data_IF_253270418542
#
_entry.id   IF_253270418542
#
_cell.length_a   1.000
_cell.length_b   1.000
_cell.length_c   1.000
_cell.angle_alpha   90.00
_cell.angle_beta   90.00
_cell.angle_gamma   90.00
#
_symmetry.space_group_name_H-M   'P 1'
#
loop_
_entity.id
_entity.type
_entity.pdbx_description
1 polymer ?
#
# COMPACT_ATOMS: atom_id res chain seq x y z
N UNK A 1 48.81 1.47 -3.06
CA UNK A 1 48.37 0.15 -3.81
C UNK A 1 48.10 -0.08 -5.29
N UNK A 2 48.52 -1.68 -5.46
CA UNK A 2 48.43 -1.73 -7.19
C UNK A 2 46.78 -2.37 -7.34
N UNK A 3 46.11 -2.28 -8.26
CA UNK A 3 45.20 -2.76 -8.45
C UNK A 3 45.38 -4.06 -9.04
N UNK A 4 44.06 -4.87 -8.13
CA UNK A 4 44.15 -6.73 -7.97
C UNK A 4 43.58 -7.28 -9.07
N UNK A 5 44.55 -7.67 -9.93
CA UNK A 5 44.41 -9.01 -10.79
C UNK A 5 43.41 -9.63 -10.29
N UNK A 6 42.26 -9.69 -11.43
CA UNK A 6 41.39 -10.84 -10.83
C UNK A 6 41.67 -12.47 -12.00
N UNK A 7 42.27 -13.29 -11.13
CA UNK A 7 42.49 -14.83 -11.48
C UNK A 7 41.12 -14.91 -12.56
N UNK A 8 40.50 -15.21 -13.37
CA UNK A 8 39.17 -15.42 -13.86
C UNK A 8 39.85 -17.15 -13.75
N UNK A 9 39.05 -17.80 -13.41
CA UNK A 9 38.75 -19.00 -13.43
C UNK A 9 38.76 -19.91 -14.81
N UNK A 10 39.40 -21.19 -15.37
CA UNK A 10 39.31 -21.79 -16.28
C UNK A 10 37.88 -21.64 -17.22
N UNK A 11 38.40 -21.29 -18.74
CA UNK A 11 37.10 -21.27 -19.58
C UNK A 11 36.65 -22.59 -20.03
N UNK A 12 34.98 -22.55 -19.81
CA UNK A 12 34.20 -23.85 -20.21
C UNK A 12 34.41 -23.63 -21.62
N UNK A 13 34.60 -24.89 -22.64
CA UNK A 13 35.02 -24.92 -23.88
C UNK A 13 33.43 -24.75 -24.68
N UNK A 14 34.00 -23.35 -25.54
CA UNK A 14 32.74 -23.01 -26.22
C UNK A 14 32.89 -24.33 -27.72
N UNK A 15 31.56 -24.01 -28.09
CA UNK A 15 31.29 -25.35 -29.15
C UNK A 15 30.86 -24.20 -30.07
N UNK A 16 31.80 -23.44 -30.49
CA UNK A 16 31.48 -22.65 -31.91
C UNK A 16 32.27 -23.76 -33.11
N UNK A 17 31.27 -23.87 -33.49
CA UNK A 17 31.03 -24.39 -35.13
C UNK A 17 31.89 -23.62 -35.95
N UNK A 18 33.24 -24.16 -36.13
CA UNK A 18 33.45 -22.93 -37.70
C UNK A 18 33.13 -23.48 -38.55
N UNK A 19 32.77 -22.28 -39.43
CA UNK A 19 31.99 -21.99 -40.50
C UNK A 19 33.10 -22.19 -41.97
N UNK A 20 33.07 -23.46 -42.61
CA UNK A 20 33.46 -24.04 -43.78
C UNK A 20 32.60 -23.35 -44.49
N UNK A 21 32.68 -22.32 -45.22
CA UNK A 21 31.83 -21.51 -46.68
C UNK A 21 32.34 -22.79 -47.59
N UNK A 22 31.61 -23.68 -48.21
CA UNK A 22 31.75 -24.07 -49.49
C UNK A 22 31.36 -23.33 -50.58
N UNK A 23 31.83 -22.62 -51.35
CA UNK A 23 30.76 -21.63 -52.07
C UNK A 23 30.07 -22.19 -53.66
N UNK A 24 29.38 -23.45 -53.43
CA UNK A 24 28.82 -24.16 -54.69
C UNK A 24 27.98 -24.45 -54.45
N UNK A 25 26.66 -23.74 -53.09
CA UNK A 25 25.32 -24.25 -53.78
C UNK A 25 24.23 -23.22 -53.49
N UNK A 26 24.26 -22.81 -54.17
CA UNK A 26 23.28 -22.03 -55.03
C UNK A 26 22.39 -22.91 -56.12
N UNK A 27 21.01 -23.40 -54.93
CA UNK A 27 19.85 -24.04 -54.93
C UNK A 27 18.92 -23.64 -54.31
N UNK A 28 18.19 -22.27 -54.82
CA UNK A 28 16.67 -22.46 -54.40
C UNK A 28 15.66 -23.43 -53.54
N UNK A 29 15.68 -23.21 -52.01
CA UNK A 29 14.84 -24.10 -51.58
C UNK A 29 14.23 -23.18 -50.51
N UNK A 30 12.58 -23.33 -50.52
CA UNK A 30 11.99 -22.39 -49.61
C UNK A 30 11.91 -23.31 -48.37
N UNK A 31 11.63 -22.55 -47.17
CA UNK A 31 12.05 -23.06 -46.39
C UNK A 31 10.98 -23.61 -45.50
N UNK A 32 11.13 -25.13 -45.75
CA UNK A 32 10.41 -26.32 -45.00
C UNK A 32 10.43 -25.92 -43.43
N UNK A 33 9.27 -25.98 -43.00
CA UNK A 33 9.12 -25.82 -41.24
C UNK A 33 9.28 -26.99 -40.78
N UNK A 34 10.37 -27.56 -40.59
CA UNK A 34 11.25 -29.13 -39.54
C UNK A 34 12.71 -28.95 -39.47
N UNK A 35 12.66 -27.96 -38.46
CA UNK A 35 14.24 -27.89 -37.77
C UNK A 35 13.76 -28.65 -36.53
N UNK A 36 14.19 -30.17 -37.41
CA UNK A 36 13.56 -31.10 -35.90
C UNK A 36 15.19 -30.62 -35.19
N UNK A 37 15.39 -29.76 -34.33
CA UNK A 37 16.83 -30.41 -33.69
C UNK A 37 16.88 -31.36 -33.04
N UNK A 38 17.94 -32.25 -33.69
CA UNK A 38 18.18 -33.40 -33.57
C UNK A 38 18.93 -33.84 -32.40
N UNK A 39 18.42 -34.35 -31.45
CA UNK A 39 19.07 -34.38 -30.01
C UNK A 39 21.15 -34.78 -30.39
N UNK A 40 22.28 -34.67 -29.60
CA UNK A 40 23.04 -35.10 -29.67
C UNK A 40 23.45 -36.49 -30.33
N UNK A 41 24.00 -36.96 -30.89
CA UNK A 41 24.39 -38.21 -31.38
C UNK A 41 23.86 -39.46 -30.70
N UNK A 42 24.84 -39.50 -29.63
CA UNK A 42 24.13 -40.23 -28.27
C UNK A 42 22.88 -40.01 -27.44
N UNK A 43 22.44 -39.14 -27.38
CA UNK A 43 20.63 -38.80 -27.02
C UNK A 43 19.85 -39.99 -28.20
N UNK A 44 19.84 -39.70 -29.19
CA UNK A 44 19.34 -39.98 -30.35
C UNK A 44 19.86 -42.09 -30.18
N UNK A 45 20.95 -42.45 -30.34
CA UNK A 45 21.13 -43.67 -29.99
C UNK A 45 20.51 -44.25 -28.82
N UNK A 46 20.77 -43.79 -27.80
CA UNK A 46 19.82 -43.72 -26.20
C UNK A 46 18.32 -44.21 -26.80
N UNK A 47 17.78 -43.46 -27.72
CA UNK A 47 16.10 -43.83 -28.29
C UNK A 47 16.00 -44.95 -28.81
N UNK A 48 17.14 -45.09 -29.91
CA UNK A 48 16.59 -47.06 -29.97
C UNK A 48 16.97 -48.31 -29.34
N UNK A 49 18.07 -47.83 -28.32
CA UNK A 49 18.73 -49.09 -27.23
C UNK A 49 17.03 -49.56 -26.30
N UNK A 50 16.40 -48.87 -25.72
CA UNK A 50 15.15 -49.21 -25.26
C UNK A 50 14.24 -48.19 -25.24
N UNK A 51 13.22 -48.67 -26.28
CA UNK A 51 11.86 -47.54 -26.81
C UNK A 51 11.19 -47.23 -25.30
N UNK A 52 11.07 -48.66 -24.46
CA UNK A 52 10.19 -48.41 -23.69
C UNK A 52 10.17 -48.35 -22.16
N UNK A 53 11.93 -47.99 -21.73
CA UNK A 53 11.83 -47.37 -20.41
C UNK A 53 12.03 -45.82 -20.81
N UNK A 54 12.09 -45.84 -22.14
CA UNK A 54 12.33 -44.20 -22.50
C UNK A 54 10.58 -43.88 -22.26
N UNK A 55 9.85 -44.61 -23.13
CA UNK A 55 8.67 -44.01 -22.84
C UNK A 55 7.89 -44.05 -21.68
N UNK A 56 8.10 -44.94 -20.58
CA UNK A 56 8.29 -45.11 -19.05
C UNK A 56 8.41 -43.82 -18.40
N UNK A 57 9.68 -43.24 -18.93
CA UNK A 57 10.63 -41.99 -18.38
C UNK A 57 9.96 -40.62 -18.47
N UNK A 58 9.35 -40.90 -19.62
CA UNK A 58 8.72 -39.72 -20.23
C UNK A 58 7.60 -39.48 -19.59
N UNK A 59 6.59 -40.91 -19.49
CA UNK A 59 5.23 -40.45 -18.78
C UNK A 59 5.91 -40.03 -17.16
N UNK A 60 6.55 -40.49 -16.54
CA UNK A 60 6.76 -40.41 -14.95
C UNK A 60 7.42 -38.74 -15.05
N UNK A 61 8.16 -38.39 -16.19
CA UNK A 61 8.47 -36.81 -16.77
C UNK A 61 7.08 -35.72 -16.74
N UNK A 62 6.41 -36.52 -17.48
CA UNK A 62 4.99 -35.45 -18.03
C UNK A 62 4.64 -35.39 -16.99
N UNK A 63 4.20 -36.65 -16.09
CA UNK A 63 3.55 -36.73 -14.74
C UNK A 63 3.91 -35.50 -13.75
N UNK A 64 5.11 -35.24 -13.49
CA UNK A 64 5.82 -34.68 -12.84
C UNK A 64 5.80 -33.20 -13.05
N UNK A 65 5.45 -32.53 -14.68
CA UNK A 65 5.95 -31.59 -15.16
C UNK A 65 4.05 -30.99 -15.19
N UNK A 66 3.19 -31.93 -15.49
CA UNK A 66 1.72 -31.38 -14.88
C UNK A 66 1.85 -31.34 -13.66
N UNK A 67 1.99 -32.17 -12.31
CA UNK A 67 2.07 -31.58 -11.37
C UNK A 67 2.81 -30.36 -11.01
N UNK A 68 3.85 -30.17 -11.16
CA UNK A 68 4.29 -29.12 -11.10
C UNK A 68 3.58 -27.59 -11.55
N UNK A 69 3.07 -27.63 -13.08
CA UNK A 69 2.21 -26.55 -13.68
C UNK A 69 1.15 -26.60 -12.76
N UNK A 70 0.22 -27.43 -11.99
CA UNK A 70 -0.87 -27.55 -11.37
C UNK A 70 -0.44 -26.52 -9.92
N UNK A 71 0.71 -26.72 -9.25
CA UNK A 71 0.85 -25.87 -8.00
C UNK A 71 1.60 -24.53 -8.61
N UNK A 72 1.97 -24.45 -9.94
CA UNK A 72 2.51 -23.12 -10.10
C UNK A 72 1.21 -22.24 -10.40
N UNK A 73 -0.14 -23.00 -10.92
CA UNK A 73 -0.81 -22.33 -11.14
C UNK A 73 -1.47 -21.77 -9.98
N UNK A 74 -1.45 -22.79 -8.78
CA UNK A 74 -2.28 -22.76 -7.42
C UNK A 74 -1.06 -21.23 -6.87
N UNK A 75 -0.10 -21.09 -6.70
CA UNK A 75 0.81 -20.42 -6.37
C UNK A 75 0.48 -18.69 -6.81
N UNK A 76 0.56 -18.98 -8.37
CA UNK A 76 0.77 -17.77 -8.86
C UNK A 76 -1.11 -17.25 -8.77
N UNK A 77 -2.51 -18.01 -8.47
CA UNK A 77 -3.38 -17.58 -7.92
C UNK A 77 -3.15 -17.00 -6.62
N UNK A 78 -2.66 -17.20 -5.62
CA UNK A 78 -2.69 -17.10 -4.60
C UNK A 78 -1.35 -15.73 -4.11
N UNK A 79 -0.99 -15.41 -5.21
CA UNK A 79 0.11 -14.21 -5.02
C UNK A 79 -0.67 -13.12 -5.02
N UNK A 80 -1.48 -13.05 -5.31
CA UNK A 80 -2.43 -11.46 -5.95
C UNK A 80 -1.92 -10.31 -6.53
N UNK A 81 -2.64 -9.27 -6.46
CA UNK A 81 -1.88 -8.16 -7.32
C UNK A 81 -1.36 -7.06 -6.77
N UNK A 82 0.26 -7.08 -7.32
CA UNK A 82 1.34 -6.02 -6.75
C UNK A 82 1.05 -4.76 -6.41
N UNK A 83 -0.02 -4.14 -6.60
CA UNK A 83 -1.03 -2.36 -6.83
C UNK A 83 -2.07 -2.60 -6.10
N UNK A 84 -2.89 -2.91 -5.86
CA UNK A 84 -4.36 -2.89 -5.75
C UNK A 84 -4.51 -4.00 -3.83
N UNK A 85 -5.03 -3.54 -3.33
CA UNK A 85 -5.25 -4.33 -1.82
C UNK A 85 -5.95 -4.88 -2.15
N UNK A 86 -6.72 -6.07 -1.28
CA UNK A 86 -8.02 -6.70 -0.87
C UNK A 86 -8.95 -5.82 -0.24
N UNK A 87 -10.42 -5.65 -0.47
CA UNK A 87 -11.05 -5.18 0.06
C UNK A 87 -11.18 -5.56 2.06
N UNK A 88 -10.57 -4.64 2.76
CA UNK A 88 -10.67 -4.62 4.30
C UNK A 88 -11.39 -3.61 4.68
N UNK A 89 -11.88 -3.64 5.99
CA UNK A 89 -12.46 -2.79 6.54
C UNK A 89 -11.68 -1.34 6.33
N UNK A 90 -10.74 -1.16 6.67
CA UNK A 90 -9.78 -0.03 6.64
C UNK A 90 -9.55 0.16 5.00
N UNK A 91 -9.66 0.10 4.09
CA UNK A 91 -9.61 0.08 2.80
C UNK A 91 -11.00 0.56 2.18
N UNK A 92 -12.04 -0.09 2.97
CA UNK A 92 -13.17 0.49 2.43
C UNK A 92 -13.56 1.62 3.41
N UNK A 93 -12.85 2.05 4.55
CA UNK A 93 -13.04 3.29 4.79
C UNK A 93 -12.50 4.20 4.13
N UNK A 94 -11.14 4.48 3.70
CA UNK A 94 -10.50 4.97 3.04
C UNK A 94 -11.02 5.52 0.96
N UNK A 95 -11.95 4.28 0.90
CA UNK A 95 -12.35 4.05 -0.03
C UNK A 95 -13.90 5.15 -0.38
N UNK A 96 -14.03 4.99 1.02
CA UNK A 96 -15.45 5.73 1.24
C UNK A 96 -15.20 7.09 1.28
N UNK A 97 -14.07 7.34 1.91
CA UNK A 97 -13.52 8.99 2.55
C UNK A 97 -13.22 9.42 1.00
N UNK A 98 -12.54 8.78 -0.19
CA UNK A 98 -12.20 9.28 -1.25
C UNK A 98 -13.42 9.75 -2.18
N UNK A 99 -14.16 8.58 -1.97
CA UNK A 99 -15.41 8.63 -2.89
C UNK A 99 -16.20 9.90 -2.37
N UNK A 100 -16.37 10.33 -1.05
CA UNK A 100 -17.20 11.31 -0.68
C UNK A 100 -18.45 10.83 -0.06
N UNK A 101 -18.41 9.62 -0.43
CA UNK A 101 -19.57 8.76 0.42
C UNK A 101 -19.82 8.69 2.16
N UNK A 102 -20.06 10.04 2.97
CA UNK A 102 -20.13 9.93 4.12
C UNK A 102 -20.34 8.57 4.90
N UNK A 103 -19.30 8.41 5.77
CA UNK A 103 -19.16 6.95 6.77
C UNK A 103 -20.13 7.28 7.99
N UNK A 104 -21.36 7.56 7.94
CA UNK A 104 -22.93 7.33 8.78
C UNK A 104 -22.81 6.42 9.60
N UNK A 105 -21.88 5.23 8.85
CA UNK A 105 -22.43 4.36 9.69
C UNK A 105 -21.16 3.40 9.59
N UNK A 106 -20.13 2.86 10.71
CA UNK A 106 -19.37 1.99 11.12
C UNK A 106 -17.88 2.47 11.65
N UNK A 107 -17.79 1.88 13.20
CA UNK A 107 -17.00 2.13 13.81
C UNK A 107 -15.98 2.81 13.78
N UNK A 108 -15.68 3.96 14.34
CA UNK A 108 -14.19 4.57 14.75
C UNK A 108 -14.57 5.89 14.96
N UNK A 109 -13.92 6.77 16.40
CA UNK A 109 -14.08 7.81 16.51
C UNK A 109 -13.49 9.43 15.97
N UNK A 110 -13.52 8.76 14.18
CA UNK A 110 -12.95 9.87 13.24
C UNK A 110 -14.06 10.90 12.73
N UNK A 111 -14.50 11.73 13.46
CA UNK A 111 -15.32 12.94 12.94
C UNK A 111 -14.18 13.60 11.92
N UNK A 112 -14.52 13.32 10.52
CA UNK A 112 -13.40 13.41 9.52
C UNK A 112 -13.45 14.71 8.74
N UNK A 113 -13.58 15.93 10.28
CA UNK A 113 -13.83 17.32 9.23
C UNK A 113 -12.21 17.92 8.68
N UNK A 114 -12.85 18.67 8.26
CA UNK A 114 -11.70 19.73 7.07
C UNK A 114 -10.80 20.23 8.12
N UNK A 115 -9.66 20.70 7.94
CA UNK A 115 -8.43 21.72 8.43
C UNK A 115 -7.75 21.23 9.56
N UNK A 116 -7.95 19.74 9.74
CA UNK A 116 -7.44 19.73 10.92
C UNK A 116 -7.96 19.73 12.20
N UNK A 117 -9.90 20.09 11.93
CA UNK A 117 -10.38 20.47 13.13
C UNK A 117 -11.15 18.82 13.53
N UNK A 118 -10.63 18.54 15.23
CA UNK A 118 -11.61 17.30 15.85
C UNK A 118 -13.22 18.12 16.15
N UNK A 119 -14.00 17.07 15.95
CA UNK A 119 -15.67 17.49 16.44
C UNK A 119 -15.22 17.92 17.78
N UNK A 120 -14.72 17.48 18.70
CA UNK A 120 -15.15 18.39 20.13
C UNK A 120 -14.34 19.88 20.78
N UNK A 121 -12.76 19.47 19.50
CA UNK A 121 -12.18 21.03 19.59
C UNK A 121 -13.16 21.58 18.66
N UNK A 122 -13.95 21.93 18.36
CA UNK A 122 -15.04 22.55 16.83
C UNK A 122 -15.85 23.52 18.16
N UNK A 123 -17.11 22.23 18.85
CA UNK A 123 -17.70 22.87 19.18
C UNK A 123 -17.50 23.09 20.91
N UNK A 124 -16.51 23.08 21.16
CA UNK A 124 -15.56 23.88 22.41
C UNK A 124 -15.66 25.33 22.17
N UNK A 125 -14.79 25.57 20.72
CA UNK A 125 -14.80 26.74 19.57
C UNK A 125 -15.93 27.49 19.82
N UNK A 126 -16.86 26.91 19.10
CA UNK A 126 -18.43 27.69 19.22
C UNK A 126 -19.01 28.19 20.72
N UNK A 127 -18.91 27.33 21.22
CA UNK A 127 -19.44 27.78 22.76
C UNK A 127 -18.61 28.40 23.25
N UNK A 128 -17.06 28.49 23.22
CA UNK A 128 -16.18 29.78 23.70
C UNK A 128 -16.90 31.25 22.99
N UNK A 129 -17.07 31.28 21.15
CA UNK A 129 -17.56 32.18 21.22
C UNK A 129 -19.06 32.78 21.31
N UNK A 130 -19.60 31.71 21.51
CA UNK A 130 -21.13 32.42 21.78
C UNK A 130 -21.11 33.23 23.29
N UNK A 131 -20.10 32.31 24.23
CA UNK A 131 -20.06 33.17 25.66
C UNK A 131 -19.65 34.69 25.17
N UNK A 132 -18.52 34.82 24.52
CA UNK A 132 -18.08 36.03 24.67
C UNK A 132 -18.33 37.18 24.28
N UNK A 133 -19.85 36.63 23.28
CA UNK A 133 -20.85 36.99 21.96
C UNK A 133 -22.33 37.97 22.90
N UNK A 134 -22.54 36.66 24.02
CA UNK A 134 -23.57 36.59 24.58
C UNK A 134 -24.06 38.23 25.19
N UNK A 135 -24.98 38.75 25.08
CA UNK A 135 -25.45 40.15 25.36
C UNK A 135 -25.55 39.77 26.57
N UNK A 136 -24.46 40.93 27.56
CA UNK A 136 -24.62 40.98 28.74
C UNK A 136 -25.60 41.94 29.46
N UNK A 137 -26.53 41.85 30.47
CA UNK A 137 -26.95 41.54 31.37
C UNK A 137 -27.05 43.37 31.64
N UNK A 138 -27.97 44.12 31.52
CA UNK A 138 -28.49 45.77 31.63
C UNK A 138 -27.71 45.37 33.32
N UNK A 139 -26.77 46.60 33.31
CA UNK A 139 -26.26 46.76 35.01
C UNK A 139 -27.14 47.34 35.87
N UNK A 140 -28.49 48.09 35.82
CA UNK A 140 -29.04 48.38 36.42
C UNK A 140 -30.88 47.98 35.40
N UNK A 141 -31.12 46.88 36.52
CA UNK A 141 -32.48 45.96 35.71
C UNK A 141 -33.71 47.29 35.92
N UNK A 142 -33.70 48.51 36.71
CA UNK A 142 -35.27 49.05 36.81
C UNK A 142 -35.17 50.22 35.51
N UNK A 143 -34.01 50.58 35.07
CA UNK A 143 -34.02 51.66 34.06
C UNK A 143 -33.71 51.04 32.28
N UNK A 144 -33.08 49.82 32.73
CA UNK A 144 -33.66 49.00 31.13
C UNK A 144 -34.61 47.91 30.92
N UNK A 145 -34.94 48.21 29.42
CA UNK A 145 -36.19 47.46 29.09
C UNK A 145 -35.91 45.98 29.52
N UNK A 146 -36.20 45.40 30.20
CA UNK A 146 -36.79 43.72 29.99
C UNK A 146 -36.79 43.19 28.77
N UNK A 147 -37.86 43.51 27.91
CA UNK A 147 -38.31 43.36 26.30
C UNK A 147 -37.12 43.48 25.59
N UNK A 148 -36.24 44.47 25.35
CA UNK A 148 -35.23 44.82 24.53
C UNK A 148 -34.28 43.71 24.68
N UNK A 149 -34.06 43.55 26.00
CA UNK A 149 -32.94 42.45 26.72
C UNK A 149 -32.85 41.26 25.82
N UNK A 150 -34.51 40.74 26.29
CA UNK A 150 -34.76 39.50 25.54
C UNK A 150 -35.11 39.34 23.91
N UNK A 151 -35.02 40.66 23.27
CA UNK A 151 -35.03 40.60 22.10
C UNK A 151 -33.48 39.97 21.34
N UNK A 152 -32.84 41.14 22.36
CA UNK A 152 -31.21 40.68 22.10
C UNK A 152 -31.16 39.80 22.32
N UNK A 153 -31.02 38.82 23.32
CA UNK A 153 -30.29 37.77 23.47
C UNK A 153 -30.93 36.49 22.24
N UNK A 154 -32.25 36.70 21.88
CA UNK A 154 -33.02 35.59 20.78
C UNK A 154 -32.50 35.90 19.60
N UNK A 155 -32.69 37.09 18.89
CA UNK A 155 -31.45 37.80 18.60
C UNK A 155 -29.95 37.03 17.78
N UNK A 156 -28.93 37.34 19.57
CA UNK A 156 -28.27 36.29 19.41
C UNK A 156 -28.47 34.52 19.43
N UNK A 157 -28.93 34.41 19.98
CA UNK A 157 -29.39 32.48 19.64
C UNK A 157 -29.52 32.04 18.11
N UNK A 158 -30.41 33.20 17.54
CA UNK A 158 -30.24 32.85 15.66
C UNK A 158 -29.00 33.11 15.02
N UNK A 159 -28.43 34.20 15.70
CA UNK A 159 -27.49 34.31 14.65
C UNK A 159 -26.42 33.59 14.70
N UNK A 160 -26.69 32.93 16.53
CA UNK A 160 -25.42 31.85 16.50
C UNK A 160 -25.89 30.57 16.03
N UNK A 161 -26.97 30.07 15.70
CA UNK A 161 -27.39 28.91 15.26
C UNK A 161 -27.10 28.75 13.81
N UNK A 162 -27.22 29.89 13.00
CA UNK A 162 -26.94 30.27 11.78
C UNK A 162 -25.70 29.64 11.75
N UNK A 163 -24.47 30.76 12.48
CA UNK A 163 -22.96 30.75 12.36
C UNK A 163 -23.17 29.15 12.38
N UNK A 164 -23.11 28.48 13.57
CA UNK A 164 -22.62 26.89 13.48
C UNK A 164 -23.28 26.25 12.41
N UNK A 165 -24.53 26.81 11.70
CA UNK A 165 -24.97 26.23 10.29
C UNK A 165 -24.04 25.95 9.39
N UNK A 166 -23.49 27.20 9.30
CA UNK A 166 -22.89 27.21 8.15
C UNK A 166 -21.28 27.16 8.42
N UNK A 167 -20.44 27.05 9.89
CA UNK A 167 -19.40 26.62 9.79
C UNK A 167 -19.39 24.92 9.78
N UNK A 168 -20.53 24.23 10.16
CA UNK A 168 -20.24 23.06 9.94
C UNK A 168 -20.46 22.31 8.49
N UNK A 169 -20.62 23.10 7.71
CA UNK A 169 -21.01 23.20 6.16
C UNK A 169 -19.66 23.32 5.78
N UNK A 170 -19.19 24.52 6.21
CA UNK A 170 -17.63 24.90 5.81
C UNK A 170 -16.50 23.86 6.00
N UNK A 171 -16.59 23.37 7.45
CA UNK A 171 -15.87 21.97 7.94
C UNK A 171 -15.84 20.55 7.23
N UNK A 172 -17.06 20.27 7.39
CA UNK A 172 -17.74 19.13 5.72
C UNK A 172 -16.66 18.32 5.47
N UNK A 173 -16.43 17.10 5.38
CA UNK A 173 -15.37 16.86 4.36
C UNK A 173 -15.66 16.70 3.22
N UNK A 174 -17.17 16.47 2.96
CA UNK A 174 -18.00 16.29 2.06
C UNK A 174 -17.44 17.53 0.60
N UNK A 175 -17.39 18.97 0.94
CA UNK A 175 -17.19 20.08 0.71
C UNK A 175 -15.60 20.04 0.12
N UNK A 176 -14.89 19.40 0.62
CA UNK A 176 -13.42 19.12 0.27
C UNK A 176 -13.24 19.01 -0.91
N UNK A 177 -11.79 19.15 -0.81
CA UNK A 177 -10.80 18.75 -2.04
C UNK A 177 -10.39 17.37 -2.20
N UNK A 178 -9.81 16.62 -3.03
CA UNK A 178 -9.50 15.44 -3.12
C UNK A 178 -8.06 15.35 -2.38
N UNK A 179 -7.33 16.72 -1.82
CA UNK A 179 -6.30 16.82 -1.61
C UNK A 179 -6.36 16.64 0.46
N UNK A 180 -7.50 17.74 0.50
CA UNK A 180 -8.19 17.09 2.16
C UNK A 180 -8.71 15.97 2.75
N UNK A 181 -9.39 15.17 1.13
CA UNK A 181 -9.57 13.70 1.97
C UNK A 181 -8.04 12.68 2.01
N UNK A 182 -7.51 13.39 1.19
CA UNK A 182 -5.53 12.75 1.18
C UNK A 182 -5.45 12.95 2.89
N UNK A 183 -5.17 14.02 3.45
CA UNK A 183 -4.30 14.49 4.90
C UNK A 183 -5.39 13.62 5.52
N UNK A 184 -6.73 14.10 5.51
CA UNK A 184 -7.71 12.98 6.45
C UNK A 184 -7.04 11.53 6.83
N UNK A 185 -6.87 10.59 5.66
CA UNK A 185 -6.60 9.46 5.22
C UNK A 185 -5.08 8.91 5.90
N UNK A 186 -4.15 9.83 5.63
CA UNK A 186 -2.87 9.97 6.58
C UNK A 186 -2.69 9.97 8.01
N UNK A 187 -3.85 11.04 8.11
CA UNK A 187 -4.04 10.57 9.64
C UNK A 187 -4.90 9.55 10.45
N UNK A 188 -5.86 8.86 9.75
CA UNK A 188 -5.95 7.83 9.92
C UNK A 188 -5.13 6.78 9.36
N UNK A 189 -3.89 6.51 8.02
CA UNK A 189 -3.12 5.93 9.12
C UNK A 189 -1.98 5.95 10.26
N UNK A 190 -1.74 7.24 10.49
CA UNK A 190 -1.09 7.09 11.92
C UNK A 190 -1.45 6.77 12.92
N UNK A 191 -2.98 7.22 13.29
CA UNK A 191 -3.39 6.73 14.57
C UNK A 191 -3.89 5.35 14.02
N UNK A 192 -4.16 4.33 12.76
CA UNK A 192 -4.17 3.14 12.83
C UNK A 192 -2.97 2.02 13.44
N UNK A 193 -1.94 3.08 12.44
CA UNK A 193 -0.57 1.95 12.35
C UNK A 193 0.54 2.79 13.31
N UNK A 194 0.59 3.95 13.64
CA UNK A 194 1.32 4.66 14.41
C UNK A 194 1.39 3.50 15.58
N UNK A 195 3.35 3.14 16.07
CA UNK A 195 3.46 2.40 16.87
C UNK A 195 3.18 3.24 18.43
N UNK A 196 3.00 4.24 18.44
CA UNK A 196 2.74 5.41 19.93
C UNK A 196 1.16 4.41 20.40
N UNK A 197 0.49 3.71 19.08
CA UNK A 197 -1.17 3.36 19.45
C UNK A 197 -1.17 1.43 19.67
N UNK A 198 0.05 1.15 18.23
CA UNK A 198 -0.10 -0.33 18.14
C UNK A 198 0.66 -1.45 19.09
N UNK A 199 1.80 -0.70 19.99
CA UNK A 199 2.67 -0.80 20.52
C UNK A 199 1.67 -1.55 22.12
N UNK A 200 0.65 -0.82 22.43
CA UNK A 200 -0.70 -0.87 23.60
C UNK A 200 -1.36 -2.16 23.26
N UNK A 201 -1.82 -2.53 21.83
CA UNK A 201 -2.17 -3.51 21.58
C UNK A 201 -1.96 -5.07 21.16
N UNK A 202 -0.56 -4.44 20.22
CA UNK A 202 0.03 -5.99 19.49
C UNK A 202 0.89 -6.61 20.95
N UNK A 203 1.22 -7.73 20.82
CA UNK A 203 2.47 -8.60 21.61
C UNK A 203 3.43 -7.84 21.35
N UNK A 204 4.70 -7.53 21.69
CA UNK A 204 5.78 -7.62 21.74
C UNK A 204 6.51 -8.31 21.06
N UNK A 205 7.51 -8.12 20.12
CA UNK A 205 8.32 -8.94 19.06
C UNK A 205 9.30 -9.86 20.44
N UNK A 206 9.20 -11.21 20.15
CA UNK A 206 9.85 -11.91 20.90
C UNK A 206 11.32 -11.59 21.10
N UNK A 207 11.80 -11.53 22.29
CA UNK A 207 13.02 -11.23 22.61
C UNK A 207 14.44 -12.85 22.60
N UNK A 208 15.08 -12.23 21.13
CA UNK A 208 16.18 -13.55 21.54
C UNK A 208 16.70 -13.75 22.50
N UNK A 209 17.21 -14.65 23.14
CA UNK A 209 17.96 -15.33 24.06
C UNK A 209 19.33 -14.41 24.05
N UNK A 210 19.36 -13.49 24.51
CA UNK A 210 21.10 -12.92 24.80
C UNK A 210 20.91 -12.59 25.86
N UNK A 211 22.44 -12.50 26.50
CA UNK A 211 22.93 -12.11 27.94
C UNK A 211 22.83 -10.31 28.34
N UNK A 212 22.60 -9.92 27.22
CA UNK A 212 22.59 -8.29 27.26
C UNK A 212 21.49 -7.59 27.46
N UNK A 213 21.53 -6.81 28.88
CA UNK A 213 20.48 -6.44 29.41
C UNK A 213 20.41 -4.79 28.35
N UNK A 214 19.41 -4.51 27.98
CA UNK A 214 19.33 -3.44 27.17
C UNK A 214 18.62 -2.27 28.09
N UNK A 215 19.20 -0.71 28.28
CA UNK A 215 18.79 0.14 29.13
C UNK A 215 17.06 0.63 28.38
N UNK A 216 16.27 0.68 29.21
CA UNK A 216 14.92 1.10 28.98
C UNK A 216 14.94 2.44 28.06
N UNK A 217 13.87 1.98 27.33
CA UNK A 217 13.74 2.71 26.33
C UNK A 217 13.25 4.14 26.49
N UNK A 218 13.84 5.27 25.88
CA UNK A 218 13.00 6.83 26.60
C UNK A 218 11.81 6.45 25.92
N UNK A 219 10.75 7.09 26.47
CA UNK A 219 9.22 7.72 25.96
C UNK A 219 9.37 8.59 24.75
N UNK A 220 8.60 8.37 24.22
CA UNK A 220 8.35 8.90 22.76
C UNK A 220 7.75 10.04 22.93
N UNK A 221 8.57 11.56 22.54
CA UNK A 221 8.02 12.67 22.98
C UNK A 221 6.70 13.25 22.10
N UNK A 222 6.05 12.32 20.97
CA UNK A 222 4.74 12.49 20.17
C UNK A 222 4.67 11.41 19.15
N UNK A 223 3.26 11.99 18.81
CA UNK A 223 2.75 10.37 17.60
C UNK A 223 4.27 10.28 16.34
N UNK A 224 4.14 8.73 16.62
CA UNK A 224 4.68 8.27 15.65
C UNK A 224 4.26 8.22 14.19
N UNK A 225 5.09 9.09 13.14
CA UNK A 225 4.46 9.20 12.14
C UNK A 225 5.41 8.68 10.89
N UNK A 226 6.64 8.28 11.26
CA UNK A 226 7.66 7.92 10.76
C UNK A 226 8.18 6.66 10.44
N UNK A 227 6.97 5.71 11.19
CA UNK A 227 7.40 4.16 11.10
C UNK A 227 6.45 3.70 9.50
N UNK A 228 7.82 2.81 9.23
CA UNK A 228 7.84 2.01 8.23
C UNK A 228 6.28 1.59 8.18
N UNK A 229 5.77 1.05 9.28
CA UNK A 229 4.03 0.61 8.89
C UNK A 229 3.32 1.78 8.63
N UNK A 230 3.25 3.02 9.09
CA UNK A 230 2.86 4.38 8.69
C UNK A 230 3.04 4.38 7.42
N UNK A 231 4.31 4.54 7.03
CA UNK A 231 4.51 4.84 5.35
C UNK A 231 4.39 4.00 4.43
N UNK A 232 4.03 2.62 4.87
CA UNK A 232 3.73 1.68 3.48
C UNK A 232 1.83 2.31 3.90
N UNK A 233 1.54 2.09 4.78
CA UNK A 233 0.08 2.84 5.09
C UNK A 233 -0.44 4.05 4.18
N UNK A 234 0.11 4.87 4.09
CA UNK A 234 -0.21 6.37 3.61
C UNK A 234 0.67 5.98 2.09
N UNK A 235 1.61 5.38 1.60
CA UNK A 235 1.83 4.94 0.28
C UNK A 235 0.88 4.33 -0.38
N UNK A 236 0.24 2.90 0.47
CA UNK A 236 -1.03 2.63 -0.27
C UNK A 236 -2.22 3.49 -0.75
N UNK A 237 -2.73 4.46 0.31
CA UNK A 237 -3.85 5.54 0.18
C UNK A 237 -3.55 6.53 -0.92
N UNK A 238 -1.73 6.47 -1.01
CA UNK A 238 -0.94 7.69 -2.19
C UNK A 238 -1.70 6.68 -3.59
N UNK A 239 -0.67 5.59 -3.73
CA UNK A 239 -1.13 4.46 -4.47
C UNK A 239 -2.62 4.43 -5.33
N UNK A 240 -3.73 3.88 -4.21
CA UNK A 240 -4.71 4.05 -4.53
C UNK A 240 -5.84 5.15 -5.59
N UNK A 241 -5.61 6.60 -4.80
CA UNK A 241 -5.71 7.87 -5.05
C UNK A 241 -5.38 8.05 -6.68
N UNK A 242 -4.23 7.88 -7.15
CA UNK A 242 -3.09 8.07 -7.79
C UNK A 242 -3.79 6.42 -9.57
N UNK A 243 -4.01 5.50 -8.92
CA UNK A 243 -4.46 4.76 -9.69
C UNK A 243 -5.85 4.84 -9.98
N UNK A 244 -6.31 5.45 -8.98
CA UNK A 244 -8.43 5.83 -9.83
C UNK A 244 -8.16 6.49 -10.46
N UNK A 245 -7.22 7.52 -10.55
CA UNK A 245 -6.91 8.69 -11.37
C UNK A 245 -6.39 7.96 -12.64
N UNK A 246 -5.61 7.04 -12.52
CA UNK A 246 -5.25 6.82 -14.28
C UNK A 246 -6.23 5.73 -14.68
N UNK A 247 -6.95 5.24 -14.02
CA UNK A 247 -7.90 4.98 -14.79
C UNK A 247 -8.76 5.55 -16.01
N UNK A 248 -9.44 6.82 -15.13
CA UNK A 248 -10.24 7.79 -16.55
C UNK A 248 -8.92 8.40 -16.94
N UNK A 249 -7.88 8.38 -16.73
CA UNK A 249 -6.66 9.44 -17.33
C UNK A 249 -5.05 8.38 -18.35
N UNK A 250 -5.57 7.26 -19.17
CA UNK A 250 -4.99 6.54 -19.90
C UNK A 250 -3.71 7.19 -20.63
N UNK A 251 -3.61 8.60 -20.91
CA UNK A 251 -2.72 9.44 -21.64
C UNK A 251 -1.71 9.93 -20.87
N UNK A 252 -1.84 9.76 -19.22
CA UNK A 252 -1.13 10.61 -18.33
C UNK A 252 0.10 9.51 -18.47
N UNK A 253 1.12 9.86 -19.33
CA UNK A 253 2.94 8.99 -19.21
C UNK A 253 3.54 9.27 -17.46
N UNK A 254 3.29 10.17 -17.21
CA UNK A 254 4.10 11.19 -16.07
C UNK A 254 3.51 10.74 -14.75
N UNK A 255 2.30 10.03 -14.25
CA UNK A 255 1.90 9.98 -13.55
C UNK A 255 1.67 8.35 -13.29
N UNK A 256 1.86 7.86 -14.42
CA UNK A 256 1.93 5.94 -14.61
C UNK A 256 3.59 5.72 -14.06
N UNK A 257 4.02 6.62 -14.27
CA UNK A 257 6.20 7.03 -14.01
C UNK A 257 5.93 6.62 -12.34
N UNK A 258 4.67 7.72 -11.80
CA UNK A 258 4.73 8.22 -10.30
C UNK A 258 4.03 7.12 -9.50
N UNK A 259 3.33 6.53 -10.21
CA UNK A 259 2.86 5.24 -9.86
C UNK A 259 3.59 4.36 -9.42
N UNK A 260 4.70 3.55 -10.39
CA UNK A 260 5.51 3.02 -10.70
C UNK A 260 6.18 2.94 -9.28
N UNK A 261 6.83 4.51 -9.08
CA UNK A 261 8.08 5.25 -8.20
C UNK A 261 7.17 4.63 -6.54
N UNK A 262 5.92 5.07 -6.52
CA UNK A 262 5.39 5.11 -5.07
C UNK A 262 5.43 3.26 -4.87
N UNK A 263 4.72 2.75 -5.70
CA UNK A 263 4.68 1.00 -5.84
C UNK A 263 6.56 0.57 -5.43
N UNK A 264 7.10 0.55 -6.19
CA UNK A 264 9.11 0.20 -5.83
C UNK A 264 8.69 0.78 -4.67
N UNK A 265 8.62 2.04 -4.02
CA UNK A 265 8.97 2.70 -3.07
C UNK A 265 8.69 1.77 -2.01
N UNK A 266 7.02 1.47 -1.93
CA UNK A 266 6.28 0.40 -0.56
C UNK A 266 6.79 -0.93 -0.70
N UNK A 267 7.37 -1.37 -2.09
CA UNK A 267 7.69 -2.61 -2.29
C UNK A 267 9.29 -2.67 -1.19
N UNK A 268 9.94 -2.00 -1.20
CA UNK A 268 11.46 -1.74 -0.34
C UNK A 268 11.44 -1.43 0.92
N UNK A 269 9.94 -0.72 1.84
CA UNK A 269 9.32 -0.78 2.97
C UNK A 269 9.18 -1.65 3.01
N UNK A 270 8.21 -2.58 2.15
CA UNK A 270 7.65 -4.01 3.37
C UNK A 270 8.81 -5.03 3.24
N UNK A 271 10.10 -5.07 2.01
CA UNK A 271 10.67 -5.70 2.66
C UNK A 271 11.68 -5.34 3.60
N UNK A 272 11.90 -4.20 3.90
CA UNK A 272 12.77 -3.99 4.96
C UNK A 272 11.87 -4.78 6.18
N UNK A 273 10.55 -3.79 6.52
CA UNK A 273 9.77 -4.23 7.52
C UNK A 273 10.03 -5.79 7.96
N UNK A 274 9.62 -6.80 6.66
CA UNK A 274 9.76 -8.08 6.63
C UNK A 274 10.46 -8.75 7.44
N UNK A 275 12.29 -8.24 7.19
CA UNK A 275 13.48 -8.57 7.37
C UNK A 275 13.61 -8.37 9.47
N UNK A 276 12.91 -6.58 9.53
CA UNK A 276 13.28 -6.05 10.96
C UNK A 276 12.38 -7.10 12.08
N UNK A 277 10.79 -6.77 11.48
CA UNK A 277 9.91 -7.68 12.17
C UNK A 277 10.19 -9.99 12.38
N UNK A 278 10.27 -9.85 11.50
CA UNK A 278 10.42 -11.40 10.82
C UNK A 278 9.48 -12.20 10.68
N UNK A 279 8.23 -11.36 10.33
CA UNK A 279 7.10 -11.78 10.09
C UNK A 279 6.26 -11.70 11.68
N UNK A 280 7.01 -11.26 12.38
CA UNK A 280 6.11 -11.20 13.67
C UNK A 280 4.56 -10.29 13.75
N UNK A 281 4.28 -10.12 14.33
CA UNK A 281 2.94 -9.30 14.73
C UNK A 281 2.17 -8.09 14.20
N UNK A 282 3.32 -7.05 14.21
CA UNK A 282 3.16 -5.97 13.42
C UNK A 282 3.51 -6.21 11.98
N UNK A 283 3.86 -7.00 11.42
CA UNK A 283 3.84 -7.38 9.93
C UNK A 283 2.53 -7.99 9.61
N UNK A 284 2.11 -9.04 10.37
CA UNK A 284 0.61 -9.64 9.90
C UNK A 284 -0.66 -8.61 10.43
N UNK A 285 -0.14 -7.80 10.71
CA UNK A 285 -1.43 -6.74 11.15
C UNK A 285 -1.32 -5.88 9.87
N UNK A 286 -0.47 -5.58 9.56
CA UNK A 286 0.05 -4.63 8.47
C UNK A 286 -0.44 -5.14 7.22
N UNK A 287 -0.33 -6.35 7.16
CA UNK A 287 -0.93 -6.88 5.67
C UNK A 287 -2.24 -7.23 5.45
N UNK A 288 -2.62 -7.56 6.85
CA UNK A 288 -4.17 -7.85 7.34
C UNK A 288 -5.11 -6.27 7.05
N UNK A 289 -4.85 -5.88 7.29
CA UNK A 289 -5.10 -4.43 7.96
C UNK A 289 -5.46 -3.95 6.30
N UNK A 290 -4.29 -3.59 5.76
CA UNK A 290 -3.96 -2.98 4.30
C UNK A 290 -4.40 -3.84 3.57
N UNK A 291 -4.97 -5.27 3.27
CA UNK A 291 -5.37 -6.00 2.32
C UNK A 291 -4.11 -6.17 1.28
N UNK A 292 -2.71 -6.58 1.95
CA UNK A 292 -1.63 -6.77 1.17
C UNK A 292 -1.24 -8.24 0.71
N UNK A 293 -0.80 -8.56 -0.43
CA UNK A 293 -0.59 -10.00 -0.57
C UNK A 293 1.19 -9.92 -0.75
N UNK A 294 1.25 -11.19 -1.47
CA UNK A 294 2.76 -11.45 -1.25
C UNK A 294 3.49 -10.59 -2.82
N UNK A 295 2.59 -10.43 -3.82
CA UNK A 295 2.77 -9.68 -4.69
C UNK A 295 3.50 -8.24 -4.86
N UNK A 296 2.63 -7.63 -3.63
CA UNK A 296 3.73 -6.22 -3.35
C UNK A 296 4.23 -6.30 -2.78
N UNK A 297 5.29 -6.79 -2.32
CA UNK A 297 6.74 -7.17 -2.28
C UNK A 297 7.77 -8.08 -2.46
N UNK A 298 7.22 -9.37 -2.67
CA UNK A 298 7.99 -10.44 -3.39
C UNK A 298 8.20 -10.62 -4.93
N UNK A 299 9.55 -10.53 -5.49
CA UNK A 299 10.14 -10.29 -6.62
C UNK A 299 10.06 -9.17 -7.17
N UNK A 300 9.83 -9.01 -8.88
CA UNK A 300 9.95 -7.70 -9.52
C UNK A 300 8.80 -7.12 -10.23
N UNK A 301 8.42 -6.12 -10.12
CA UNK A 301 7.08 -5.47 -9.50
C UNK A 301 6.88 -4.92 -11.33
N UNK A 302 6.65 -5.46 -12.28
CA UNK A 302 6.28 -4.93 -13.69
C UNK A 302 5.34 -4.47 -14.20
N UNK A 303 4.68 -2.93 -14.24
CA UNK A 303 3.78 -2.54 -14.57
C UNK A 303 3.85 -1.47 -15.77
#
# INVERSE_FOLDING_TARGET
>A
MPPRLSIQGLSKPFSGSSHISNPLTIVKREPCKIDIRAGSFETRQRRRHDPFLMAQSRQRRAANISRQQALDNERQAALGDPVKSEPTPFIQQIEAIQSGKDVTGTTSNVSTWNHFIKADEFELALEYSKALTEPLPPQDANIADPEAYKQSVQQHEIAHHNAREAMHRIVQLSSGNTADRTRVNIEACIETFGRHNTDKILPPKPTAVTTTQHPEKTPRAGPDTGSPEVQVAILTTKIMNLSRHLQSTNKDRHNKRNLRVLVHKRQKLLQYLRRKERGGPRWQNLMTSLGLSDAAWKGEISM
#
